data_IF_629062382937
#
_entry.id   IF_629062382937
#
_cell.length_a   1.000
_cell.length_b   1.000
_cell.length_c   1.000
_cell.angle_alpha   90.00
_cell.angle_beta   90.00
_cell.angle_gamma   90.00
#
_symmetry.space_group_name_H-M   'P 1'
#
loop_
_entity.id
_entity.type
_entity.pdbx_description
1 polymer ?
#
# COMPACT_ATOMS: atom_id res chain seq x y z
N UNK A 1 -4.37 23.11 4.69
CA UNK A 1 -5.44 23.15 4.05
C UNK A 1 -6.48 23.07 4.45
N UNK A 2 -7.25 23.54 4.88
CA UNK A 2 -8.82 23.66 5.14
C UNK A 2 -8.98 25.57 4.85
N UNK A 3 -7.92 26.06 4.50
CA UNK A 3 -7.79 27.67 4.27
C UNK A 3 -7.40 27.63 2.90
N UNK A 4 -7.45 26.35 1.97
CA UNK A 4 -7.33 26.28 0.59
C UNK A 4 -8.75 24.97 0.26
N UNK A 5 -9.69 24.80 1.18
CA UNK A 5 -10.72 24.63 0.59
C UNK A 5 -10.49 22.94 0.65
N UNK A 6 -9.51 22.19 1.27
CA UNK A 6 -8.98 21.09 0.90
C UNK A 6 -8.41 20.64 -0.39
N UNK A 7 -8.37 21.87 -1.05
CA UNK A 7 -7.78 21.49 -2.71
C UNK A 7 -6.63 20.97 -2.75
N UNK A 8 -6.42 19.78 -3.42
CA UNK A 8 -4.81 19.00 -3.55
C UNK A 8 -4.31 19.88 -4.72
N UNK A 9 -3.50 20.89 -4.23
CA UNK A 9 -2.89 21.95 -4.73
C UNK A 9 -1.19 22.02 -4.24
N UNK A 10 -0.41 21.56 -4.86
CA UNK A 10 0.99 21.26 -4.81
C UNK A 10 1.38 22.59 -5.02
N UNK A 11 1.24 23.16 -5.33
CA UNK A 11 1.99 24.95 -5.71
C UNK A 11 1.47 25.22 -4.08
N UNK A 12 0.43 25.15 -3.81
CA UNK A 12 0.32 25.84 -2.68
C UNK A 12 0.38 25.53 -1.09
N UNK A 13 1.07 23.93 -1.22
CA UNK A 13 1.21 23.13 -0.29
C UNK A 13 2.89 23.41 -0.50
N UNK A 14 3.76 23.60 -1.51
CA UNK A 14 5.05 24.24 -1.90
C UNK A 14 5.18 24.93 -0.98
N UNK A 15 4.45 26.27 -1.19
CA UNK A 15 4.77 27.28 -0.86
C UNK A 15 4.56 27.57 0.48
N UNK A 16 3.75 26.60 1.83
CA UNK A 16 3.48 26.36 2.93
C UNK A 16 4.78 25.72 3.18
N UNK A 17 5.30 24.71 2.95
CA UNK A 17 6.36 23.93 3.17
C UNK A 17 7.27 25.29 3.23
N UNK A 18 7.86 25.87 2.43
CA UNK A 18 8.92 27.04 2.29
C UNK A 18 8.44 27.77 2.94
N UNK A 19 7.42 28.34 3.36
CA UNK A 19 7.35 29.57 4.65
C UNK A 19 7.24 28.72 5.87
N UNK A 20 7.11 27.73 6.17
CA UNK A 20 7.49 26.76 7.23
C UNK A 20 9.09 26.68 7.92
N UNK A 21 9.60 26.60 6.90
CA UNK A 21 11.53 25.78 6.52
C UNK A 21 11.62 27.49 7.08
N UNK A 22 11.13 28.58 6.24
CA UNK A 22 12.04 30.04 6.30
C UNK A 22 11.31 30.83 7.83
N UNK A 23 10.38 30.20 8.33
CA UNK A 23 9.76 30.55 9.74
C UNK A 23 10.93 29.72 10.95
N UNK A 24 11.17 28.93 10.77
CA UNK A 24 12.48 27.67 11.69
C UNK A 24 13.36 28.69 11.67
N UNK A 25 14.18 28.64 10.32
CA UNK A 25 14.89 29.36 9.92
C UNK A 25 15.48 30.39 10.57
N UNK A 26 14.38 31.39 10.84
CA UNK A 26 14.41 32.66 11.70
C UNK A 26 14.44 33.00 13.24
N UNK A 27 14.28 31.78 13.54
CA UNK A 27 13.88 31.47 14.84
C UNK A 27 15.30 30.60 15.06
N UNK A 28 15.79 30.27 14.64
CA UNK A 28 16.92 29.48 14.70
C UNK A 28 18.55 30.21 14.49
N UNK A 29 19.47 29.82 15.19
CA UNK A 29 20.92 30.23 15.27
C UNK A 29 21.43 30.31 13.48
N UNK A 30 22.18 31.45 13.21
CA UNK A 30 22.72 31.18 11.94
C UNK A 30 23.31 30.06 11.14
N UNK A 31 24.04 29.47 12.62
CA UNK A 31 24.61 28.09 12.37
C UNK A 31 24.00 26.47 12.37
N UNK A 32 22.55 27.01 12.75
CA UNK A 32 21.60 25.74 12.93
C UNK A 32 20.50 26.07 11.24
N UNK A 33 20.95 25.68 10.77
CA UNK A 33 20.44 25.29 9.30
C UNK A 33 19.42 23.97 9.44
N UNK A 34 18.27 24.20 8.89
CA UNK A 34 17.14 23.34 8.97
C UNK A 34 16.72 23.23 7.84
N UNK A 35 16.84 21.66 7.48
CA UNK A 35 16.52 21.18 6.17
C UNK A 35 14.80 20.99 5.84
N UNK A 36 14.21 20.21 5.12
CA UNK A 36 12.61 19.34 4.95
C UNK A 36 13.06 18.21 5.73
N UNK A 37 13.87 17.33 5.42
CA UNK A 37 14.43 16.40 5.71
C UNK A 37 14.37 16.17 7.74
N UNK A 38 14.76 16.96 8.13
CA UNK A 38 15.06 17.55 9.82
C UNK A 38 13.23 17.58 10.40
N UNK A 39 12.50 17.70 9.43
CA UNK A 39 11.21 18.13 9.74
C UNK A 39 10.38 17.05 9.72
N UNK A 40 10.82 16.03 9.29
CA UNK A 40 9.97 14.45 9.22
C UNK A 40 10.97 13.73 9.63
N UNK A 41 11.50 13.89 10.45
CA UNK A 41 13.39 12.85 10.85
C UNK A 41 13.03 12.32 11.83
N UNK A 42 11.61 12.75 12.80
CA UNK A 42 10.89 11.89 13.93
C UNK A 42 9.97 10.95 13.37
N UNK A 43 9.51 11.29 11.84
CA UNK A 43 8.26 10.43 11.39
C UNK A 43 8.76 8.81 11.53
N UNK A 44 8.06 7.49 12.02
CA UNK A 44 8.34 6.64 12.44
C UNK A 44 7.88 6.00 11.46
N UNK A 45 8.71 5.13 10.90
CA UNK A 45 8.62 4.52 9.15
C UNK A 45 8.65 2.74 9.69
N UNK A 46 8.28 1.97 9.21
CA UNK A 46 8.10 0.26 9.11
C UNK A 46 9.29 0.32 8.46
N UNK A 47 10.35 -0.40 9.25
CA UNK A 47 11.67 -1.23 8.64
C UNK A 47 11.94 -1.33 7.40
N UNK A 48 10.69 -1.60 7.00
CA UNK A 48 10.46 -2.67 4.93
C UNK A 48 9.42 -1.91 5.09
N UNK A 49 9.49 -1.46 3.54
CA UNK A 49 8.07 -1.51 2.62
C UNK A 49 8.59 -1.78 1.06
N UNK A 50 7.98 -2.66 0.62
CA UNK A 50 7.67 -3.04 -0.71
C UNK A 50 6.26 -2.86 -1.60
N UNK A 51 6.63 -2.57 -2.53
CA UNK A 51 5.18 -2.54 -3.87
C UNK A 51 5.74 -3.68 -4.70
N UNK A 52 4.84 -4.12 -5.61
CA UNK A 52 5.09 -5.36 -6.36
C UNK A 52 3.44 -4.63 -7.17
N UNK A 53 3.92 -5.12 -8.84
CA UNK A 53 2.57 -4.70 -9.50
C UNK A 53 2.56 -6.18 -10.32
N UNK A 54 1.46 -6.43 -10.23
CA UNK A 54 0.49 -7.36 -11.21
C UNK A 54 0.27 -6.81 -12.56
N UNK A 55 1.28 -7.48 -13.12
CA UNK A 55 0.47 -6.97 -14.55
C UNK A 55 -1.00 -8.11 -14.95
N UNK A 56 -1.40 -6.88 -15.42
CA UNK A 56 -2.62 -8.22 -16.30
C UNK A 56 -2.41 -8.50 -17.81
N UNK A 57 -2.36 -9.84 -17.81
CA UNK A 57 -1.63 -10.69 -19.22
C UNK A 57 -2.05 -9.94 -20.50
N UNK A 58 -3.55 -9.71 -20.98
CA UNK A 58 -4.21 -9.68 -21.87
C UNK A 58 -4.26 -7.57 -21.81
N UNK A 59 -3.80 -6.82 -20.81
CA UNK A 59 -4.04 -5.80 -20.81
C UNK A 59 -5.18 -4.65 -21.14
N UNK A 60 -6.29 -5.48 -20.42
CA UNK A 60 -7.34 -5.15 -20.52
C UNK A 60 -7.89 -4.38 -18.96
N UNK A 61 -8.42 -3.14 -18.93
CA UNK A 61 -9.11 -2.73 -18.08
C UNK A 61 -10.43 -3.40 -17.17
N UNK A 62 -10.86 -4.14 -18.16
CA UNK A 62 -12.15 -4.78 -17.60
C UNK A 62 -11.03 -6.00 -17.16
N UNK A 63 -10.63 -6.89 -17.35
CA UNK A 63 -10.13 -8.09 -17.04
C UNK A 63 -9.40 -8.09 -15.39
N UNK A 64 -8.58 -6.40 -15.37
CA UNK A 64 -7.88 -5.88 -14.24
C UNK A 64 -9.04 -5.59 -13.07
N UNK A 65 -10.11 -5.52 -13.46
CA UNK A 65 -11.34 -5.13 -12.79
C UNK A 65 -11.56 -6.42 -11.94
N UNK A 66 -12.18 -7.04 -13.20
CA UNK A 66 -12.61 -8.93 -12.33
C UNK A 66 -11.62 -9.29 -11.81
N UNK A 67 -10.25 -9.74 -12.18
CA UNK A 67 -9.25 -10.02 -11.35
C UNK A 67 -9.16 -9.66 -10.11
N UNK A 68 -9.18 -7.75 -10.01
CA UNK A 68 -8.97 -7.69 -8.73
C UNK A 68 -10.46 -7.94 -7.57
N UNK A 69 -11.47 -8.06 -7.78
CA UNK A 69 -12.32 -8.56 -7.44
C UNK A 69 -12.20 -10.02 -6.76
N UNK A 70 -11.89 -11.42 -7.87
CA UNK A 70 -11.53 -12.12 -7.25
C UNK A 70 -10.62 -12.22 -5.75
N UNK A 71 -9.21 -10.95 -6.40
CA UNK A 71 -8.23 -11.03 -5.12
C UNK A 71 -8.36 -10.69 -4.21
N UNK A 72 -9.81 -9.60 -4.47
CA UNK A 72 -10.08 -8.59 -3.02
C UNK A 72 -10.69 -9.55 -2.23
N UNK A 73 -11.70 -10.72 -3.05
CA UNK A 73 -12.59 -11.57 -2.17
C UNK A 73 -11.95 -12.69 -1.33
N UNK A 74 -10.53 -13.24 -1.99
CA UNK A 74 -10.13 -14.31 -1.65
C UNK A 74 -9.26 -13.55 -0.43
N UNK A 75 -9.16 -12.41 -0.47
CA UNK A 75 -8.36 -11.76 0.73
C UNK A 75 -8.91 -11.82 1.82
N UNK A 76 -10.29 -10.99 2.08
CA UNK A 76 -11.39 -11.00 2.90
C UNK A 76 -11.77 -11.85 3.29
N UNK A 77 -11.83 -13.11 2.78
CA UNK A 77 -12.24 -14.27 2.76
C UNK A 77 -11.27 -15.05 3.85
N UNK A 78 -9.56 -14.48 3.38
CA UNK A 78 -8.98 -14.94 4.40
C UNK A 78 -8.67 -14.51 5.40
N UNK A 79 -8.99 -13.06 5.74
CA UNK A 79 -9.48 -12.44 6.96
C UNK A 79 -10.46 -12.71 7.64
N UNK A 80 -11.32 -12.96 7.18
CA UNK A 80 -12.50 -13.58 7.98
C UNK A 80 -12.76 -15.05 8.51
N UNK A 81 -12.47 -15.68 7.41
CA UNK A 81 -12.89 -17.63 7.07
C UNK A 81 -13.50 -17.69 7.04
N UNK A 82 -13.95 -16.63 5.74
CA UNK A 82 -15.15 -16.80 5.03
C UNK A 82 -15.09 -17.90 3.88
N UNK A 83 -15.89 -18.68 3.62
CA UNK A 83 -16.16 -19.01 2.17
C UNK A 83 -15.31 -20.64 2.93
N UNK A 84 -15.49 -21.25 3.82
CA UNK A 84 -14.41 -21.95 4.26
C UNK A 84 -13.15 -22.21 4.09
N UNK A 85 -12.57 -20.94 3.78
CA UNK A 85 -10.82 -20.50 4.01
C UNK A 85 -10.77 -20.93 5.52
N UNK A 86 -9.60 -20.86 5.63
CA UNK A 86 -8.09 -20.88 6.86
C UNK A 86 -8.00 -19.67 7.28
N UNK A 87 -8.94 -18.90 8.33
CA UNK A 87 -8.55 -17.37 8.84
C UNK A 87 -7.07 -17.76 8.97
N UNK A 88 -6.87 -16.26 8.60
CA UNK A 88 -5.17 -15.78 8.69
C UNK A 88 -5.51 -15.12 10.11
N UNK A 89 -4.66 -15.47 11.41
CA UNK A 89 -5.20 -15.24 12.58
C UNK A 89 -4.43 -13.70 12.46
N UNK A 90 -3.69 -13.40 12.44
CA UNK A 90 -2.46 -12.17 11.94
C UNK A 90 -3.17 -10.48 10.83
N UNK A 91 -3.95 -11.89 9.93
CA UNK A 91 -4.69 -10.35 9.32
C UNK A 91 -6.01 -10.10 9.78
N UNK A 92 -5.86 -8.52 9.52
CA UNK A 92 -7.24 -7.89 9.83
C UNK A 92 -7.62 -6.83 8.84
N UNK A 93 -9.16 -6.86 8.25
CA UNK A 93 -9.45 -5.82 7.06
C UNK A 93 -9.47 -4.74 7.77
N UNK A 94 -8.40 -3.27 7.42
CA UNK A 94 -9.10 -2.27 7.71
C UNK A 94 -10.33 -1.45 7.66
N UNK A 95 -11.17 -0.74 8.65
CA UNK A 95 -12.40 -0.63 8.77
C UNK A 95 -12.81 0.49 7.56
N UNK A 96 -11.78 1.33 6.77
CA UNK A 96 -11.57 2.26 6.04
C UNK A 96 -11.18 1.80 4.96
N UNK A 97 -11.51 0.35 4.25
CA UNK A 97 -11.58 0.18 2.90
C UNK A 97 -12.69 1.21 2.03
N UNK A 98 -11.95 1.49 1.43
CA UNK A 98 -12.79 2.85 0.17
C UNK A 98 -12.08 2.28 -1.21
N UNK A 99 -11.05 2.55 -1.10
CA UNK A 99 -10.30 2.39 -2.73
C UNK A 99 -9.20 0.94 -2.71
N UNK A 100 -9.72 -0.16 -2.72
CA UNK A 100 -9.20 -0.96 -2.37
C UNK A 100 -9.49 -1.79 -1.27
N UNK A 101 -7.91 -2.88 -1.49
CA UNK A 101 -8.18 -3.63 0.67
C UNK A 101 -7.09 -3.64 1.28
N UNK A 102 -7.37 -2.97 2.12
CA UNK A 102 -6.36 -2.57 3.46
C UNK A 102 -6.51 -3.26 4.30
N UNK A 103 -4.99 -4.43 4.24
CA UNK A 103 -5.03 -5.22 5.43
C UNK A 103 -4.19 -4.88 6.63
N UNK A 104 -4.37 -5.24 8.22
CA UNK A 104 -3.35 -4.63 8.97
C UNK A 104 -2.79 -6.19 9.22
N UNK A 105 -1.80 -6.13 9.53
CA UNK A 105 -0.76 -7.51 10.10
C UNK A 105 -0.47 -7.41 11.40
N UNK A 106 -0.19 -8.66 11.86
CA UNK A 106 -0.06 -8.30 13.57
C UNK A 106 1.21 -7.95 14.56
N UNK A 107 1.69 -8.10 13.66
CA UNK A 107 3.23 -7.28 13.87
C UNK A 107 3.29 -5.67 13.91
N UNK A 108 1.83 -4.88 14.11
CA UNK A 108 1.68 -3.47 13.29
C UNK A 108 2.02 -2.56 11.83
N UNK A 109 2.64 -3.95 11.39
CA UNK A 109 2.54 -3.77 9.61
C UNK A 109 1.13 -3.63 8.95
N UNK A 110 0.87 -3.29 7.82
CA UNK A 110 0.13 -3.20 6.58
C UNK A 110 0.34 -4.24 5.87
N UNK A 111 -0.70 -4.22 4.80
CA UNK A 111 -0.72 -4.56 2.78
C UNK A 111 -1.66 -4.02 2.19
N UNK A 112 -1.64 -3.19 1.20
CA UNK A 112 -2.76 -3.02 0.84
C UNK A 112 -2.86 -3.76 -1.10
N UNK A 113 -3.94 -3.95 -1.59
CA UNK A 113 -4.48 -3.97 -2.93
C UNK A 113 -5.03 -2.79 -3.32
N UNK A 114 -4.31 -1.98 -4.75
CA UNK A 114 -5.00 -1.27 -5.26
C UNK A 114 -5.01 -1.61 -6.73
N UNK A 115 -6.17 -1.80 -7.58
CA UNK A 115 -6.57 -1.87 -8.83
C UNK A 115 -6.04 0.23 -9.47
N UNK A 116 -4.60 -0.40 -10.57
CA UNK A 116 -4.93 0.76 -10.97
C UNK A 116 -6.67 1.64 -12.08
N UNK A 117 -6.22 2.73 -12.24
CA UNK A 117 -7.49 3.18 -13.17
C UNK A 117 -7.61 3.17 -14.33
N UNK A 118 -5.89 3.65 -14.44
CA UNK A 118 -5.26 4.00 -15.92
C UNK A 118 -4.75 2.86 -16.30
N UNK A 119 -4.22 2.25 -15.79
CA UNK A 119 -2.95 0.91 -16.60
C UNK A 119 -3.62 -0.51 -16.03
N UNK A 120 -3.59 -1.48 -16.68
CA UNK A 120 -4.09 -2.81 -16.22
C UNK A 120 -3.23 -3.08 -15.85
N UNK A 121 -3.39 -2.93 -14.54
CA UNK A 121 -2.18 -3.65 -13.44
C UNK A 121 -3.04 -3.80 -11.80
N UNK A 122 -2.79 -4.29 -11.02
CA UNK A 122 -3.01 -4.46 -9.68
C UNK A 122 -1.49 -3.93 -8.44
N UNK A 123 -1.43 -2.76 -7.84
CA UNK A 123 -0.53 -2.97 -7.00
C UNK A 123 -0.92 -3.41 -5.67
N UNK A 124 0.38 -3.98 -5.22
CA UNK A 124 0.20 -4.49 -3.50
C UNK A 124 1.64 -4.13 -3.13
N UNK A 125 1.02 -2.64 -2.23
CA UNK A 125 2.10 -2.73 -1.29
C UNK A 125 2.09 -3.51 0.20
N UNK A 126 3.28 -3.54 0.55
CA UNK A 126 3.54 -3.93 2.25
C UNK A 126 3.94 -3.73 2.99
N UNK A 127 4.33 -3.08 3.98
CA UNK A 127 5.25 -3.16 5.00
C UNK A 127 5.16 -3.59 6.19
N UNK A 128 6.40 -3.56 6.34
CA UNK A 128 6.73 -5.16 7.70
C UNK A 128 8.12 -4.70 8.93
N UNK A 129 7.59 -5.30 9.54
CA UNK A 129 8.95 -5.03 10.81
C UNK A 129 10.18 -5.92 10.38
N UNK A 130 10.48 -6.38 9.72
CA UNK A 130 11.18 -7.09 8.71
C UNK A 130 11.18 -7.74 7.43
N UNK A 131 12.78 -7.71 6.48
CA UNK A 131 12.03 -8.29 5.30
C UNK A 131 11.84 -9.91 5.45
N UNK A 132 11.84 -10.26 6.46
CA UNK A 132 11.49 -12.10 6.41
C UNK A 132 9.59 -11.90 6.52
N UNK A 133 9.32 -10.82 7.44
CA UNK A 133 7.52 -10.23 7.19
C UNK A 133 7.21 -10.32 6.34
N UNK A 134 7.64 -9.34 5.45
CA UNK A 134 7.33 -9.13 4.05
C UNK A 134 7.82 -10.26 3.13
N UNK A 135 8.42 -11.07 3.18
CA UNK A 135 8.50 -12.09 2.72
C UNK A 135 7.27 -13.29 2.89
N UNK A 136 7.25 -13.46 3.98
CA UNK A 136 5.91 -14.15 4.88
C UNK A 136 4.82 -13.81 3.90
N UNK A 137 4.52 -12.74 4.12
CA UNK A 137 3.32 -12.19 2.96
C UNK A 137 3.58 -12.60 2.24
N UNK A 138 4.23 -12.49 1.48
CA UNK A 138 4.37 -12.15 -0.19
C UNK A 138 4.53 -13.89 -0.36
N UNK A 139 4.86 -14.98 0.44
CA UNK A 139 4.21 -16.10 -0.17
C UNK A 139 3.26 -16.88 0.46
N UNK A 140 2.60 -15.75 1.23
CA UNK A 140 1.14 -16.33 1.77
C UNK A 140 0.46 -15.92 0.69
N UNK A 141 0.17 -14.66 -0.12
CA UNK A 141 -0.84 -14.01 -0.77
C UNK A 141 -0.74 -14.81 -1.89
N UNK A 142 1.17 -15.43 -2.73
CA UNK A 142 1.03 -16.04 -3.87
C UNK A 142 0.02 -17.82 -3.34
N UNK A 143 0.71 -18.46 -2.12
CA UNK A 143 -0.15 -19.25 -1.99
C UNK A 143 -1.64 -19.42 -2.01
N UNK A 144 -2.20 -18.27 -1.32
CA UNK A 144 -3.78 -18.36 -1.79
C UNK A 144 -3.98 -17.82 -3.14
N UNK A 145 -3.37 -17.05 -4.17
CA UNK A 145 -3.78 -17.06 -5.66
C UNK A 145 -3.66 -17.72 -6.55
N UNK A 146 -2.56 -18.55 -6.21
CA UNK A 146 -2.46 -19.49 -7.08
C UNK A 146 -2.99 -20.82 -7.00
N UNK A 147 -4.30 -20.90 -6.17
CA UNK A 147 -5.33 -21.88 -6.38
C UNK A 147 -6.51 -21.74 -6.85
N UNK A 148 -6.61 -20.48 -7.70
CA UNK A 148 -7.34 -19.81 -8.32
C UNK A 148 -7.17 -20.20 -9.83
N UNK A 149 -8.29 -20.37 -10.35
CA UNK A 149 -7.60 -20.48 -12.18
C UNK A 149 -7.83 -19.46 -12.68
N UNK A 150 -8.72 -18.50 -12.36
CA UNK A 150 -9.35 -17.43 -12.80
C UNK A 150 -8.10 -16.25 -12.76
N UNK A 151 -7.16 -16.06 -11.61
CA UNK A 151 -6.15 -15.34 -11.37
C UNK A 151 -5.49 -16.26 -12.27
N UNK A 152 -4.69 -17.16 -12.05
CA UNK A 152 -3.06 -17.94 -12.19
C UNK A 152 -3.39 -17.83 -14.11
N UNK A 153 -4.30 -17.90 -14.64
CA UNK A 153 -4.34 -17.46 -16.12
C UNK A 153 -4.26 -16.32 -16.71
N UNK A 154 -4.73 -15.29 -15.30
CA UNK A 154 -4.92 -13.54 -15.79
C UNK A 154 -4.30 -12.45 -15.55
N UNK A 155 -3.33 -12.81 -14.31
CA UNK A 155 -2.54 -12.04 -13.91
C UNK A 155 -0.86 -12.84 -13.85
N UNK A 156 0.67 -11.97 -13.70
CA UNK A 156 1.43 -12.68 -13.71
C UNK A 156 1.63 -12.27 -12.15
N UNK A 157 1.85 -13.91 -11.92
CA UNK A 157 1.87 -13.95 -10.23
C UNK A 157 3.53 -14.46 -10.08
N UNK A 158 4.45 -14.21 -10.85
CA UNK A 158 5.43 -14.75 -10.56
C UNK A 158 6.69 -13.55 -9.81
N UNK A 159 5.90 -12.40 -10.00
CA UNK A 159 6.26 -11.39 -9.10
C UNK A 159 6.24 -11.34 -7.51
N UNK A 160 5.33 -12.06 -7.38
CA UNK A 160 5.29 -12.18 -5.40
C UNK A 160 6.28 -13.07 -5.17
N UNK A 161 7.03 -13.66 -6.18
CA UNK A 161 8.47 -14.98 -5.18
C UNK A 161 9.64 -14.69 -5.30
N UNK A 162 9.68 -12.90 -5.62
CA UNK A 162 10.84 -11.98 -5.54
C UNK A 162 11.40 -11.37 -4.69
#
# INVERSE_FOLDING_TARGET
>A
MRENGYLDDGTYTAVKVIGLLSRISRSSNADDRVSLLDLISDMKEMEVEKEVRLNVLDGSIQTTTQVFGHIANIVEDACTGGNGSEKVTEWELDSENLEGVRVRTGNGGFFMLRRSLHDPVISIMVEGTSPHDVQTFFERLYNLLQRNKEITGAVELSVLQN
#
